data_IF_742575147099
#
_entry.id   IF_742575147099
#
_cell.length_a   1.000
_cell.length_b   1.000
_cell.length_c   1.000
_cell.angle_alpha   90.00
_cell.angle_beta   90.00
_cell.angle_gamma   90.00
#
_symmetry.space_group_name_H-M   'P 1'
#
loop_
_entity.id
_entity.type
_entity.pdbx_description
1 polymer ?
#
# COMPACT_ATOMS: atom_id res chain seq x y z
N UNK A 1 13.99 12.74 -15.88
CA UNK A 1 13.55 13.37 -16.86
C UNK A 1 12.61 12.66 -17.44
N UNK A 2 11.22 13.48 -17.51
CA UNK A 2 10.21 13.43 -17.75
C UNK A 2 10.18 13.31 -18.78
N UNK A 3 8.89 11.86 -19.61
CA UNK A 3 9.26 11.18 -21.05
C UNK A 3 8.17 12.79 -22.16
N UNK A 4 9.09 12.96 -22.54
CA UNK A 4 8.44 13.96 -23.88
C UNK A 4 7.53 12.98 -24.85
N UNK A 5 6.09 12.97 -24.06
CA UNK A 5 5.18 12.63 -24.85
C UNK A 5 4.45 13.51 -25.58
N UNK A 6 3.34 13.41 -26.53
CA UNK A 6 2.55 14.16 -27.38
C UNK A 6 1.37 14.61 -26.19
N UNK A 7 1.04 14.01 -25.29
CA UNK A 7 -0.07 13.72 -25.15
C UNK A 7 0.24 13.40 -22.95
N UNK A 8 1.10 13.77 -22.55
CA UNK A 8 1.24 14.03 -21.46
C UNK A 8 1.94 15.51 -21.14
N UNK A 9 0.97 16.15 -20.49
CA UNK A 9 1.63 17.81 -19.63
C UNK A 9 1.92 17.41 -18.22
N UNK A 10 3.11 17.90 -17.58
CA UNK A 10 3.42 17.97 -16.29
C UNK A 10 3.16 19.06 -15.80
N UNK A 11 2.37 18.87 -14.62
CA UNK A 11 1.63 20.43 -13.80
C UNK A 11 2.36 19.87 -12.40
N UNK A 12 2.80 21.09 -11.81
CA UNK A 12 3.82 21.46 -11.03
C UNK A 12 3.12 21.48 -9.43
N UNK A 13 1.83 22.29 -9.79
CA UNK A 13 1.44 22.88 -9.08
C UNK A 13 0.31 21.32 -8.26
N UNK A 14 -0.02 22.02 -6.49
CA UNK A 14 -0.88 20.87 -6.18
C UNK A 14 -2.18 21.08 -6.66
N UNK A 15 -2.79 19.79 -6.91
CA UNK A 15 -4.49 20.16 -7.11
C UNK A 15 -5.06 20.35 -6.00
N UNK A 16 -6.44 21.26 -6.22
CA UNK A 16 -7.45 21.89 -4.81
C UNK A 16 -8.66 21.18 -4.98
N UNK A 17 -9.06 21.00 -5.68
CA UNK A 17 -10.52 21.01 -5.82
C UNK A 17 -10.41 19.44 -7.14
N UNK A 18 -11.77 18.82 -7.26
CA UNK A 18 -12.18 17.72 -8.36
C UNK A 18 -13.63 18.04 -8.49
N UNK A 19 -14.22 18.46 -9.79
CA UNK A 19 -15.43 18.62 -9.97
C UNK A 19 -16.34 17.45 -10.29
N UNK A 20 -17.65 17.92 -10.17
CA UNK A 20 -18.57 16.64 -11.35
C UNK A 20 -19.59 16.47 -10.22
N UNK A 21 -20.63 15.93 -10.71
CA UNK A 21 -21.42 15.28 -9.39
C UNK A 21 -22.22 13.94 -9.85
N UNK A 22 -22.22 13.60 -11.13
CA UNK A 22 -22.68 11.88 -11.54
C UNK A 22 -21.49 11.27 -11.71
N UNK A 23 -20.45 12.41 -12.19
CA UNK A 23 -18.82 11.62 -13.26
C UNK A 23 -18.17 12.89 -12.58
N UNK A 24 -16.76 12.73 -12.91
CA UNK A 24 -15.50 13.55 -12.84
C UNK A 24 -15.78 14.56 -13.96
N UNK A 25 -16.01 15.68 -14.01
CA UNK A 25 -15.87 16.52 -15.26
C UNK A 25 -14.27 17.53 -15.32
N UNK A 26 -13.58 18.11 -13.96
CA UNK A 26 -12.38 18.69 -14.15
C UNK A 26 -11.37 18.67 -12.38
N UNK A 27 -10.51 18.96 -12.77
CA UNK A 27 -9.78 19.36 -11.65
C UNK A 27 -9.18 20.35 -11.78
N UNK A 28 -9.41 21.15 -10.48
CA UNK A 28 -8.69 22.39 -10.03
C UNK A 28 -7.34 22.18 -9.15
N UNK A 29 -6.29 23.14 -9.75
CA UNK A 29 -5.65 23.99 -9.20
C UNK A 29 -5.41 25.45 -9.08
N UNK A 30 -4.64 26.08 -8.17
CA UNK A 30 -4.51 27.15 -7.42
C UNK A 30 -5.24 28.35 -8.71
N UNK A 31 -4.61 27.91 -9.78
CA UNK A 31 -4.46 29.04 -11.06
C UNK A 31 -4.86 28.08 -12.67
N UNK A 32 -4.79 26.89 -12.47
CA UNK A 32 -5.60 26.51 -13.80
C UNK A 32 -6.95 25.67 -13.64
N UNK A 33 -7.46 25.39 -14.64
CA UNK A 33 -8.60 24.54 -14.53
C UNK A 33 -7.67 23.02 -16.17
N UNK A 34 -8.56 21.97 -15.83
CA UNK A 34 -8.19 21.30 -16.62
C UNK A 34 -9.42 20.41 -16.76
N UNK A 35 -10.15 19.55 -17.53
CA UNK A 35 -11.08 19.03 -17.89
C UNK A 35 -10.74 17.85 -18.23
N UNK A 36 -11.38 16.87 -17.26
CA UNK A 36 -10.57 15.52 -17.19
C UNK A 36 -11.61 14.55 -16.54
N UNK A 37 -11.83 13.14 -17.22
CA UNK A 37 -12.86 12.34 -17.53
C UNK A 37 -12.76 11.09 -16.02
N UNK A 38 -11.44 11.21 -15.42
CA UNK A 38 -11.01 10.13 -14.14
C UNK A 38 -9.40 10.77 -13.66
N UNK A 39 -9.93 10.96 -12.47
CA UNK A 39 -8.28 11.30 -11.32
C UNK A 39 -7.72 9.94 -10.56
N UNK A 40 -6.33 10.29 -10.94
CA UNK A 40 -6.28 8.86 -10.14
C UNK A 40 -4.57 9.25 -8.81
N UNK A 41 -5.17 9.30 -8.05
CA UNK A 41 -4.27 10.17 -6.88
C UNK A 41 -3.56 9.27 -6.35
N UNK A 42 -2.60 9.60 -6.06
CA UNK A 42 -1.06 8.34 -5.72
C UNK A 42 -0.53 9.17 -4.39
N UNK A 43 -0.83 9.06 -3.38
CA UNK A 43 -0.19 9.83 -1.99
C UNK A 43 0.30 9.08 -1.09
N UNK A 44 1.21 9.70 -0.25
CA UNK A 44 1.75 8.99 0.49
C UNK A 44 0.87 8.37 1.71
N UNK A 45 1.38 7.39 2.00
CA UNK A 45 0.51 6.56 3.02
C UNK A 45 1.27 6.44 4.78
N UNK A 46 0.25 6.53 5.65
CA UNK A 46 0.94 6.91 6.81
C UNK A 46 1.99 5.99 6.88
N UNK A 47 3.18 6.24 7.91
CA UNK A 47 4.35 4.94 8.03
C UNK A 47 3.65 3.54 8.43
N UNK A 48 3.94 2.67 7.75
CA UNK A 48 3.69 1.37 8.54
C UNK A 48 3.93 0.88 9.77
N UNK A 49 4.79 1.84 10.77
CA UNK A 49 4.98 1.41 12.05
C UNK A 49 4.08 2.42 13.07
N UNK A 50 2.71 3.36 12.44
CA UNK A 50 2.33 4.02 12.92
C UNK A 50 1.42 3.65 14.06
N UNK A 51 0.54 2.77 13.58
CA UNK A 51 0.06 2.17 14.85
C UNK A 51 0.50 0.69 15.06
N UNK A 52 1.38 0.22 14.94
CA UNK A 52 2.60 -0.56 15.59
C UNK A 52 3.75 -0.56 15.54
N UNK A 53 4.10 0.47 16.89
CA UNK A 53 5.38 0.64 16.71
C UNK A 53 7.32 0.22 16.93
N UNK A 54 6.64 -1.09 17.59
CA UNK A 54 7.57 -2.18 17.44
C UNK A 54 7.87 -2.95 16.41
N UNK A 55 6.93 -2.59 15.30
CA UNK A 55 7.59 -3.26 13.55
C UNK A 55 8.75 -2.99 13.10
N UNK A 56 9.92 -3.84 13.43
CA UNK A 56 11.22 -3.40 12.22
C UNK A 56 10.53 -2.90 10.71
N UNK A 57 10.98 -2.00 10.81
CA UNK A 57 10.86 -1.28 9.17
C UNK A 57 12.67 -1.66 8.68
N UNK A 58 12.69 -1.93 7.56
CA UNK A 58 13.76 -2.02 6.72
C UNK A 58 13.63 -0.96 5.07
N UNK A 59 14.39 -0.07 5.10
CA UNK A 59 13.77 1.15 4.27
C UNK A 59 12.75 1.46 4.65
N UNK A 60 11.51 1.40 3.51
CA UNK A 60 10.38 1.70 3.68
C UNK A 60 8.82 0.66 3.70
N UNK A 61 9.56 -0.88 3.98
CA UNK A 61 9.46 -2.25 4.33
C UNK A 61 9.10 -2.50 5.86
N UNK A 62 7.95 -3.02 5.88
CA UNK A 62 8.24 -4.35 6.90
C UNK A 62 9.02 -5.33 6.66
N UNK A 63 9.73 -5.70 7.42
CA UNK A 63 10.80 -6.16 7.72
C UNK A 63 9.94 -7.95 7.84
N UNK A 64 9.96 -9.06 7.25
CA UNK A 64 9.27 -10.44 7.29
C UNK A 64 10.46 -11.31 7.38
N UNK A 65 10.11 -12.10 7.75
CA UNK A 65 10.95 -13.58 7.21
C UNK A 65 10.19 -14.52 6.01
N UNK A 66 10.83 -15.73 6.15
CA UNK A 66 10.20 -16.29 4.74
C UNK A 66 8.92 -17.54 5.01
N UNK A 67 8.49 -17.13 6.55
CA UNK A 67 7.44 -17.16 6.75
C UNK A 67 5.85 -16.24 6.68
N UNK A 68 6.30 -15.10 6.45
CA UNK A 68 5.76 -13.66 6.30
C UNK A 68 5.66 -13.40 7.68
N UNK A 69 6.21 -13.80 8.69
CA UNK A 69 6.29 -13.33 10.12
C UNK A 69 7.60 -12.21 10.21
N UNK A 70 6.17 -11.17 11.22
CA UNK A 70 7.04 -9.92 11.57
C UNK A 70 7.99 -9.99 12.36
N UNK A 71 8.88 -9.40 13.59
CA UNK A 71 9.14 -9.52 14.19
C UNK A 71 8.37 -9.34 15.69
N UNK A 72 7.33 -8.76 15.60
CA UNK A 72 5.89 -8.81 16.53
C UNK A 72 5.41 -10.13 16.53
N UNK A 73 5.38 -10.74 17.70
CA UNK A 73 4.71 -12.36 17.94
C UNK A 73 3.42 -12.18 17.22
N UNK A 74 3.17 -12.82 16.61
CA UNK A 74 1.75 -13.04 15.95
C UNK A 74 1.20 -12.52 14.93
N UNK A 75 2.14 -11.19 14.58
CA UNK A 75 1.65 -10.22 13.41
C UNK A 75 2.49 -10.59 12.09
N UNK A 76 2.39 -11.07 11.18
CA UNK A 76 2.36 -11.44 9.92
C UNK A 76 1.97 -10.53 8.78
N UNK A 77 2.56 -10.25 7.86
CA UNK A 77 2.23 -9.28 6.82
C UNK A 77 2.91 -9.86 5.24
N UNK A 78 2.74 -9.21 4.54
CA UNK A 78 2.23 -9.63 2.87
C UNK A 78 1.92 -8.73 2.05
N UNK A 79 2.27 -8.61 0.76
CA UNK A 79 2.12 -7.22 -0.28
C UNK A 79 2.92 -6.46 -0.15
N UNK A 80 2.25 -4.91 -0.60
CA UNK A 80 3.55 -4.01 -1.04
C UNK A 80 4.11 -3.41 0.14
N UNK A 81 3.48 -3.64 1.39
CA UNK A 81 4.17 -3.03 2.38
C UNK A 81 5.20 -3.55 2.89
N UNK A 82 5.68 -4.96 2.46
CA UNK A 82 6.90 -5.58 2.85
C UNK A 82 8.14 -5.54 1.19
N UNK A 83 7.76 -4.76 0.47
CA UNK A 83 8.71 -4.05 -0.21
C UNK A 83 8.36 -4.53 -1.65
N UNK A 84 9.37 -4.28 -3.23
CA UNK A 84 9.07 -4.20 -4.05
C UNK A 84 9.42 -6.06 -4.84
N UNK A 85 8.58 -6.29 -5.70
CA UNK A 85 8.27 -5.27 -7.03
C UNK A 85 6.50 -5.42 -6.22
N UNK A 86 5.93 -4.05 -6.43
CA UNK A 86 4.62 -3.49 -6.01
C UNK A 86 3.59 -4.55 -7.68
N UNK A 87 3.63 -5.45 -7.62
CA UNK A 87 2.51 -6.35 -8.10
C UNK A 87 1.49 -6.95 -7.18
N UNK A 88 0.00 -7.28 -8.18
CA UNK A 88 -1.28 -7.61 -7.39
C UNK A 88 -0.92 -8.85 -7.38
N UNK A 89 -0.22 -10.00 -8.55
CA UNK A 89 -0.12 -11.09 -8.22
C UNK A 89 0.88 -11.38 -7.02
N UNK A 90 2.11 -10.55 -6.66
CA UNK A 90 2.65 -10.71 -5.61
C UNK A 90 2.26 -10.55 -4.69
N UNK A 91 1.12 -9.31 -4.41
CA UNK A 91 0.70 -8.93 -3.24
C UNK A 91 -0.14 -10.07 -2.79
N UNK A 92 -1.02 -11.38 -3.69
CA UNK A 92 -2.08 -11.93 -3.88
C UNK A 92 -1.11 -13.08 -3.00
N UNK A 93 0.00 -13.46 -3.64
CA UNK A 93 0.92 -14.80 -3.13
C UNK A 93 1.24 -15.36 -1.89
N UNK A 94 1.54 -13.53 -1.81
CA UNK A 94 2.17 -13.04 0.03
C UNK A 94 0.68 -12.93 1.08
N UNK A 95 -0.12 -12.26 0.49
CA UNK A 95 -1.29 -12.61 1.38
C UNK A 95 -1.67 -13.52 1.58
N UNK A 96 -1.60 -14.55 0.77
CA UNK A 96 -1.93 -16.14 1.14
C UNK A 96 -0.96 -16.92 1.78
N UNK A 97 0.12 -16.73 1.68
CA UNK A 97 1.73 -17.10 2.70
C UNK A 97 1.24 -16.49 4.07
N UNK A 98 1.00 -15.46 3.88
CA UNK A 98 0.83 -14.48 5.35
C UNK A 98 -0.20 -15.37 6.59
N UNK A 99 -1.40 -15.66 5.70
CA UNK A 99 -2.62 -16.24 6.25
C UNK A 99 -2.44 -17.53 6.54
N UNK A 100 -2.19 -18.28 5.87
CA UNK A 100 -1.50 -19.83 6.47
C UNK A 100 -0.32 -19.93 7.26
N UNK A 101 0.46 -19.20 7.16
CA UNK A 101 1.18 -19.10 8.56
C UNK A 101 0.56 -18.74 9.90
N UNK A 102 -0.12 -17.54 9.77
CA UNK A 102 -1.24 -17.28 10.96
C UNK A 102 -1.74 -18.47 11.36
N UNK A 103 -2.20 -18.78 10.44
CA UNK A 103 -3.28 -20.44 10.86
C UNK A 103 -2.36 -21.31 11.63
N UNK A 104 -1.23 -21.93 11.01
CA UNK A 104 -0.20 -22.67 11.36
C UNK A 104 0.06 -22.12 13.36
N UNK A 105 0.79 -20.80 13.20
CA UNK A 105 0.86 -19.89 14.39
C UNK A 105 -0.23 -20.52 15.76
N UNK A 106 -1.76 -20.35 14.83
CA UNK A 106 -2.54 -20.83 16.21
C UNK A 106 -2.78 -21.79 16.36
N UNK A 107 -3.04 -22.94 15.76
CA UNK A 107 -3.03 -24.38 15.58
C UNK A 107 -1.97 -24.90 16.41
N UNK A 108 -0.78 -24.45 16.53
CA UNK A 108 0.69 -24.80 17.47
C UNK A 108 0.21 -24.02 18.95
N UNK A 109 -0.13 -23.05 18.79
CA UNK A 109 -1.01 -21.97 19.94
C UNK A 109 -1.35 -22.73 21.22
N UNK A 110 -2.93 -23.19 19.84
CA UNK A 110 -4.07 -23.99 20.86
C UNK A 110 -3.48 -25.58 21.66
N UNK A 111 -2.64 -26.38 20.63
CA UNK A 111 -2.02 -27.43 21.40
C UNK A 111 -1.12 -26.77 21.98
N UNK A 112 -0.15 -26.03 22.43
CA UNK A 112 0.50 -25.15 23.54
C UNK A 112 -0.47 -25.25 25.07
N UNK A 113 -1.58 -24.53 24.86
CA UNK A 113 -2.51 -24.26 25.61
C UNK A 113 -3.39 -25.42 26.07
N UNK A 114 -3.57 -26.60 25.59
CA UNK A 114 -4.47 -27.24 25.57
C UNK A 114 -5.84 -27.48 25.07
N UNK A 115 -6.15 -26.58 24.22
CA UNK A 115 -7.26 -26.72 23.71
C UNK A 115 -7.37 -27.62 22.55
#
# INVERSE_FOLDING_TARGET
>A
RPPKRKNITIVIEPPTEITGTDRVTGLHTDTDFFGVQAVFMFRATDPLNSFLPELQIRGRSVYVDDQAQTNVEGVFAGGDCTGQPWQVNRAAGQGQKAALSAIRYLAKRDEEIGY
#
